data_IF_591062393422
#
_entry.id   IF_591062393422
#
_cell.length_a   1.000
_cell.length_b   1.000
_cell.length_c   1.000
_cell.angle_alpha   90.00
_cell.angle_beta   90.00
_cell.angle_gamma   90.00
#
_symmetry.space_group_name_H-M   'P 1'
#
loop_
_entity.id
_entity.type
_entity.pdbx_description
1 polymer ?
#
# COMPACT_ATOMS: atom_id res chain seq x y z
N UNK A 1 -5.34 -33.78 -29.10
CA UNK A 1 -5.78 -32.24 -29.38
C UNK A 1 -6.29 -32.04 -28.01
N UNK A 2 -5.32 -32.20 -26.96
CA UNK A 2 -5.76 -31.44 -25.49
C UNK A 2 -5.77 -29.98 -24.98
N UNK A 3 -6.81 -29.51 -25.29
CA UNK A 3 -6.95 -28.29 -24.72
C UNK A 3 -6.81 -28.22 -23.27
N UNK A 4 -4.97 -27.88 -22.87
CA UNK A 4 -4.66 -27.91 -21.87
C UNK A 4 -5.48 -25.98 -21.00
N UNK A 5 -6.77 -26.43 -20.48
CA UNK A 5 -7.36 -25.25 -19.71
C UNK A 5 -5.73 -24.55 -19.04
N UNK A 6 -5.47 -23.17 -18.96
CA UNK A 6 -4.19 -22.33 -18.24
C UNK A 6 -4.96 -22.92 -16.71
N UNK A 7 -3.72 -23.40 -16.08
CA UNK A 7 -3.90 -23.94 -14.67
C UNK A 7 -3.35 -22.04 -13.76
N UNK A 8 -4.26 -22.01 -13.70
CA UNK A 8 -4.56 -21.33 -11.85
C UNK A 8 -4.29 -19.73 -12.17
N UNK A 9 -5.23 -19.38 -11.48
CA UNK A 9 -5.37 -17.46 -10.63
C UNK A 9 -5.48 -16.61 -11.27
N UNK A 10 -6.18 -16.42 -12.44
CA UNK A 10 -7.53 -15.48 -13.04
C UNK A 10 -9.29 -15.92 -12.32
N UNK A 11 -8.82 -15.53 -10.81
CA UNK A 11 -10.57 -15.44 -10.54
C UNK A 11 -10.72 -14.15 -9.48
N UNK A 12 -11.91 -13.42 -10.37
CA UNK A 12 -12.17 -11.60 -9.40
C UNK A 12 -12.91 -12.16 -8.42
N UNK A 13 -12.50 -11.42 -7.41
CA UNK A 13 -13.26 -11.42 -6.34
C UNK A 13 -13.34 -9.74 -6.73
N UNK A 14 -14.27 -9.26 -6.00
CA UNK A 14 -13.86 -7.40 -5.34
C UNK A 14 -13.15 -7.38 -4.08
N UNK A 15 -12.02 -8.06 -4.23
CA UNK A 15 -11.17 -7.82 -3.11
C UNK A 15 -10.75 -6.90 -2.66
N UNK A 16 -11.10 -6.12 -1.30
CA UNK A 16 -10.67 -4.97 -0.74
C UNK A 16 -9.03 -5.25 -0.76
N UNK A 17 -8.20 -4.46 -1.76
CA UNK A 17 -6.98 -4.54 -1.77
C UNK A 17 -6.48 -4.25 -0.17
N UNK A 18 -5.58 -4.57 0.23
CA UNK A 18 -5.66 -4.68 1.47
C UNK A 18 -4.66 -3.48 1.95
N UNK A 19 -4.99 -2.62 3.31
CA UNK A 19 -5.13 -1.17 3.10
C UNK A 19 -3.38 -1.18 2.61
N UNK A 20 -2.56 -2.29 3.45
CA UNK A 20 -0.99 -2.00 3.19
C UNK A 20 -0.59 -1.94 1.90
N UNK A 21 -1.12 -2.43 0.46
CA UNK A 21 -0.86 -2.60 -0.37
C UNK A 21 -1.31 -1.55 -1.27
N UNK A 22 -2.54 -0.88 -0.38
CA UNK A 22 -2.78 0.28 -1.30
C UNK A 22 -2.09 1.37 -0.63
N UNK A 23 -1.15 1.41 0.06
CA UNK A 23 -0.40 2.24 0.38
C UNK A 23 0.99 2.09 -0.17
N UNK A 24 1.07 0.56 -0.46
CA UNK A 24 2.60 0.55 -0.98
C UNK A 24 2.34 0.76 -2.66
N UNK A 25 1.45 0.73 -3.36
CA UNK A 25 1.36 0.94 -5.05
C UNK A 25 1.51 2.50 -4.77
N UNK A 26 0.97 3.38 -3.71
CA UNK A 26 0.59 5.01 -3.78
C UNK A 26 2.06 5.56 -3.81
N UNK A 27 2.79 4.86 -2.33
CA UNK A 27 3.91 5.25 -2.39
C UNK A 27 4.90 5.31 -3.54
N UNK A 28 5.07 4.18 -4.06
CA UNK A 28 5.78 3.99 -5.44
C UNK A 28 5.38 4.59 -6.52
N UNK A 29 4.19 4.95 -6.63
CA UNK A 29 3.20 6.03 -8.23
C UNK A 29 3.80 6.92 -7.49
N UNK A 30 4.43 7.83 -6.43
CA UNK A 30 4.88 9.29 -6.29
C UNK A 30 6.25 9.40 -6.05
N UNK A 31 6.75 7.66 -6.31
CA UNK A 31 8.49 7.38 -6.49
C UNK A 31 9.19 7.92 -4.73
N UNK A 32 8.39 7.79 -3.66
CA UNK A 32 8.91 7.83 -2.25
C UNK A 32 9.80 6.54 -1.78
N UNK A 33 10.47 6.91 -1.26
CA UNK A 33 11.44 5.77 -0.61
C UNK A 33 10.39 5.50 1.11
N UNK A 34 10.36 4.24 1.47
CA UNK A 34 10.05 4.70 2.81
C UNK A 34 10.34 5.50 3.93
N UNK A 35 11.92 5.86 3.95
CA UNK A 35 12.45 7.12 4.71
C UNK A 35 11.76 8.15 4.35
N UNK A 36 11.41 8.57 3.13
CA UNK A 36 10.79 9.97 2.81
C UNK A 36 9.25 9.82 3.59
N UNK A 37 8.85 8.76 3.15
CA UNK A 37 7.21 8.34 3.68
C UNK A 37 7.40 8.61 5.34
N UNK A 38 8.54 7.83 5.76
CA UNK A 38 8.71 7.81 7.45
C UNK A 38 8.76 9.35 7.82
N UNK A 39 9.35 9.85 6.94
CA UNK A 39 10.08 11.74 7.67
C UNK A 39 8.34 12.32 7.41
N UNK A 40 7.57 12.10 6.06
CA UNK A 40 5.97 12.93 5.87
C UNK A 40 5.52 12.23 6.87
N UNK A 41 5.66 11.49 7.50
CA UNK A 41 4.08 10.78 8.36
C UNK A 41 4.65 10.63 9.91
N UNK A 42 6.01 11.11 10.31
CA UNK A 42 6.68 10.98 11.66
C UNK A 42 6.40 9.31 11.90
N UNK A 43 6.42 8.15 11.15
CA UNK A 43 6.49 6.81 11.04
C UNK A 43 7.67 6.22 11.09
N UNK A 44 7.75 5.28 11.84
CA UNK A 44 9.39 4.90 11.26
C UNK A 44 9.41 3.86 9.88
N UNK A 45 10.31 3.60 9.54
CA UNK A 45 9.93 3.06 8.19
C UNK A 45 10.17 1.23 8.39
N UNK A 46 10.26 0.98 9.59
CA UNK A 46 9.61 -0.37 10.18
C UNK A 46 8.14 -0.84 10.51
N UNK A 47 8.09 0.54 10.92
CA UNK A 47 5.91 0.59 10.89
C UNK A 47 5.42 0.22 9.25
N UNK A 48 5.99 1.55 8.32
CA UNK A 48 5.39 1.17 7.37
C UNK A 48 5.62 0.07 6.79
N UNK A 49 6.57 -0.77 6.69
CA UNK A 49 7.14 -2.04 6.17
C UNK A 49 6.17 -2.85 6.52
N UNK A 50 6.08 -2.99 7.78
CA UNK A 50 4.82 -3.66 8.78
C UNK A 50 3.38 -3.66 7.98
N UNK A 51 2.95 -2.22 7.74
CA UNK A 51 2.11 -1.74 7.11
C UNK A 51 1.98 -2.14 5.85
N UNK A 52 2.56 -1.78 4.81
CA UNK A 52 2.75 -2.12 3.45
C UNK A 52 2.62 -3.75 3.31
N UNK A 53 3.19 -4.75 4.26
CA UNK A 53 3.39 -6.09 4.34
C UNK A 53 2.09 -6.78 4.84
N UNK A 54 1.35 -6.03 5.42
CA UNK A 54 -0.05 -6.89 5.84
C UNK A 54 0.06 -6.78 7.17
N UNK A 55 1.18 -7.25 7.76
CA UNK A 55 1.35 -7.59 8.94
C UNK A 55 0.91 -6.91 10.17
N UNK A 56 0.16 -5.57 10.22
CA UNK A 56 -0.06 -4.63 10.93
C UNK A 56 -0.73 -3.98 10.42
N UNK A 57 -2.20 -3.64 11.33
CA UNK A 57 -2.92 -3.08 10.80
C UNK A 57 -2.80 -1.47 11.97
N UNK A 58 -2.61 -0.34 11.11
CA UNK A 58 -2.32 1.18 11.64
C UNK A 58 -3.60 1.43 11.98
N UNK A 59 -3.36 1.77 13.19
CA UNK A 59 -4.78 2.90 14.07
C UNK A 59 -5.21 4.10 13.20
N UNK A 60 -6.14 4.48 13.34
CA UNK A 60 -6.51 5.61 12.96
C UNK A 60 -6.38 6.74 12.22
N UNK A 61 -5.41 7.38 13.68
CA UNK A 61 -4.39 8.10 13.46
C UNK A 61 -3.32 8.06 12.55
N UNK A 62 -2.74 6.91 12.41
CA UNK A 62 -1.65 6.68 11.42
C UNK A 62 -2.27 6.37 10.66
N UNK A 63 -3.23 5.86 9.76
CA UNK A 63 -4.10 5.97 8.80
C UNK A 63 -4.29 7.19 7.98
N UNK A 64 -5.02 8.23 9.09
CA UNK A 64 -4.74 9.53 8.93
C UNK A 64 -3.52 10.01 8.60
N UNK A 65 -2.15 9.94 8.79
CA UNK A 65 -1.39 10.73 8.83
C UNK A 65 -0.58 9.61 7.04
N UNK A 66 -0.94 8.55 6.81
CA UNK A 66 -0.46 7.57 5.94
C UNK A 66 -1.16 8.32 4.67
N UNK A 67 -2.60 8.63 4.94
CA UNK A 67 -3.61 9.58 3.31
C UNK A 67 -2.79 10.56 3.71
N UNK A 68 -2.93 11.50 4.40
CA UNK A 68 -2.61 12.90 4.37
C UNK A 68 -0.57 13.14 3.47
N UNK A 69 0.27 12.26 3.87
CA UNK A 69 1.38 12.53 3.13
C UNK A 69 1.17 11.79 1.66
N UNK A 70 0.06 10.50 1.69
CA UNK A 70 0.48 9.85 0.32
C UNK A 70 -0.64 10.98 -0.73
N UNK A 71 -1.51 11.64 -0.06
CA UNK A 71 -2.56 12.48 -0.92
C UNK A 71 -1.92 14.10 -1.28
N UNK A 72 -0.69 14.54 -0.87
CA UNK A 72 -0.34 15.54 -1.38
C UNK A 72 0.45 15.82 -2.22
N UNK A 73 0.41 14.97 -3.10
CA UNK A 73 0.50 15.02 -4.56
C UNK A 73 -0.93 14.95 -6.05
N UNK A 74 -1.76 15.71 -5.31
CA UNK A 74 -2.69 15.90 -6.26
C UNK A 74 -2.66 17.62 -6.25
N UNK A 75 -1.63 18.33 -7.34
CA UNK A 75 -1.31 19.20 -8.32
C UNK A 75 -0.97 20.76 -7.13
N UNK A 76 -0.38 21.42 -7.47
CA UNK A 76 0.39 22.69 -8.00
C UNK A 76 -0.63 23.66 -7.14
#
# INVERSE_FOLDING_TARGET
MTEEFPERDEMIYGESVPLGQKIHERRVSLRLSLGETAEATGLKEADLRQIEGGDFTPGDARVKALIDALNVKTEE
#
